data_IF_081536932410
#
_entry.id   IF_081536932410
#
_cell.length_a   1.000
_cell.length_b   1.000
_cell.length_c   1.000
_cell.angle_alpha   90.00
_cell.angle_beta   90.00
_cell.angle_gamma   90.00
#
_symmetry.space_group_name_H-M   'P 1'
#
loop_
_entity.id
_entity.type
_entity.pdbx_description
1 polymer ?
#
# COMPACT_ATOMS: atom_id res chain seq x y z
N UNK A 1 0.45 10.46 5.74
CA UNK A 1 0.75 9.00 6.81
C UNK A 1 2.45 9.26 7.18
N UNK A 2 3.44 9.34 6.07
CA UNK A 2 4.73 9.83 6.25
C UNK A 2 4.60 10.72 6.86
N UNK A 3 4.19 11.67 7.01
CA UNK A 3 4.06 13.26 7.84
C UNK A 3 4.16 12.55 9.64
N UNK A 4 2.94 11.66 9.26
CA UNK A 4 2.57 11.11 10.82
C UNK A 4 3.69 10.59 11.44
N UNK A 5 4.05 9.67 10.54
CA UNK A 5 5.24 8.57 11.14
C UNK A 5 6.49 9.21 11.88
N UNK A 6 7.14 10.76 11.03
CA UNK A 6 7.71 11.12 11.50
C UNK A 6 8.01 12.03 12.52
N UNK A 7 6.97 12.62 13.13
CA UNK A 7 6.33 13.02 14.29
C UNK A 7 5.63 12.24 15.87
N UNK A 8 5.60 10.92 15.38
CA UNK A 8 5.18 9.97 16.30
C UNK A 8 5.77 8.97 16.01
N UNK A 9 5.84 8.22 17.56
CA UNK A 9 6.74 6.66 17.43
C UNK A 9 5.87 6.19 17.78
N UNK A 10 4.79 5.80 17.94
CA UNK A 10 3.06 5.06 17.79
C UNK A 10 2.01 5.56 17.33
N UNK A 11 1.49 4.51 16.33
CA UNK A 11 0.21 4.94 15.68
C UNK A 11 -1.53 4.88 16.97
N UNK A 12 -1.56 6.49 16.94
CA UNK A 12 -2.73 6.49 17.85
C UNK A 12 -3.46 6.90 16.26
N UNK A 13 -4.80 6.31 16.55
CA UNK A 13 -5.93 6.02 15.10
C UNK A 13 -6.60 7.30 14.96
N UNK A 14 -7.25 8.29 15.89
CA UNK A 14 -7.72 9.55 15.85
C UNK A 14 -6.68 11.03 15.23
N UNK A 15 -5.59 10.58 15.89
CA UNK A 15 -4.26 11.65 15.32
C UNK A 15 -4.28 11.47 13.88
N UNK A 16 -4.18 10.18 13.81
CA UNK A 16 -3.64 10.24 12.50
C UNK A 16 -5.01 10.59 11.16
N UNK A 17 -6.10 10.28 11.51
CA UNK A 17 -7.79 10.65 11.43
C UNK A 17 -7.32 12.00 10.88
N UNK A 18 -7.36 12.88 11.98
CA UNK A 18 -6.91 14.05 11.76
C UNK A 18 -6.15 14.77 10.82
N UNK A 19 -5.02 13.96 10.70
CA UNK A 19 -3.99 14.47 9.87
C UNK A 19 -4.66 13.99 8.42
N UNK A 20 -5.20 12.71 8.09
CA UNK A 20 -5.96 12.46 6.95
C UNK A 20 -6.86 14.18 6.32
N UNK A 21 -8.12 14.11 7.26
CA UNK A 21 -8.83 15.29 7.46
C UNK A 21 -8.34 16.13 7.08
N UNK A 22 -7.45 16.77 7.52
CA UNK A 22 -6.92 18.00 7.24
C UNK A 22 -6.06 17.88 5.74
N UNK A 23 -5.54 17.16 5.46
CA UNK A 23 -5.06 16.55 4.15
C UNK A 23 -6.35 16.56 3.11
N UNK A 24 -7.06 16.22 3.49
CA UNK A 24 -8.42 15.73 2.46
C UNK A 24 -9.27 17.58 2.68
N UNK A 25 -8.97 18.70 3.91
CA UNK A 25 -9.96 19.93 3.71
C UNK A 25 -8.96 20.74 2.55
N UNK A 26 -7.42 20.14 2.84
CA UNK A 26 -6.53 21.15 1.72
C UNK A 26 -7.10 21.04 0.45
N UNK A 27 -6.77 19.93 -0.34
CA UNK A 27 -7.03 19.19 -1.34
C UNK A 27 -7.71 18.53 -1.95
N UNK A 28 -9.37 18.98 -1.21
CA UNK A 28 -10.17 18.01 -1.79
C UNK A 28 -10.52 16.98 -3.24
N UNK A 29 -9.70 17.59 -4.24
CA UNK A 29 -10.22 17.39 -5.50
C UNK A 29 -9.41 16.10 -6.09
N UNK A 30 -7.67 15.72 -4.71
CA UNK A 30 -7.45 14.96 -5.36
C UNK A 30 -7.57 13.09 -5.83
N UNK A 31 -8.96 13.42 -6.09
CA UNK A 31 -9.63 11.92 -6.80
C UNK A 31 -10.20 10.79 -5.38
N UNK A 32 -10.31 11.33 -4.22
CA UNK A 32 -10.16 10.34 -3.04
C UNK A 32 -12.13 9.63 -3.40
N UNK A 33 -11.93 8.20 -2.89
CA UNK A 33 -13.36 7.97 -3.04
C UNK A 33 -14.39 8.00 -2.20
N UNK A 34 -15.16 7.96 -2.47
CA UNK A 34 -16.86 8.24 -1.77
C UNK A 34 -16.30 8.60 -0.09
N UNK A 35 -16.09 7.56 0.20
CA UNK A 35 -15.61 6.99 1.51
C UNK A 35 -15.36 7.81 2.68
N UNK A 36 -14.02 8.30 2.21
CA UNK A 36 -13.26 9.00 3.31
C UNK A 36 -13.62 10.44 3.74
N UNK A 37 -14.08 10.98 2.63
CA UNK A 37 -14.70 12.11 2.46
C UNK A 37 -16.44 12.56 3.61
N UNK A 38 -16.77 11.34 3.30
CA UNK A 38 -18.18 10.89 4.32
C UNK A 38 -17.94 10.59 5.84
N UNK A 39 -16.08 10.06 6.02
CA UNK A 39 -15.93 9.63 7.48
C UNK A 39 -15.37 10.94 8.11
N UNK A 40 -14.97 11.63 7.33
CA UNK A 40 -14.04 12.85 7.82
C UNK A 40 -15.41 13.84 8.37
N UNK A 41 -16.27 14.07 7.09
CA UNK A 41 -17.36 15.01 7.79
C UNK A 41 -18.13 14.67 9.04
N UNK A 42 -18.61 13.15 9.25
CA UNK A 42 -19.12 12.43 10.39
C UNK A 42 -18.67 12.83 11.28
N UNK A 43 -17.26 12.49 11.27
CA UNK A 43 -16.48 12.63 12.44
C UNK A 43 -16.53 14.34 13.19
N UNK A 44 -16.52 15.34 12.51
CA UNK A 44 -16.53 16.48 12.39
C UNK A 44 -17.76 16.79 13.05
N UNK A 45 -19.15 16.56 12.46
CA UNK A 45 -20.27 16.90 12.62
C UNK A 45 -20.99 16.22 13.91
N UNK A 46 -20.34 15.17 14.40
CA UNK A 46 -21.11 13.84 15.39
C UNK A 46 -19.75 13.97 16.62
N UNK A 47 -19.13 14.93 16.61
CA UNK A 47 -17.50 14.48 17.40
C UNK A 47 -17.50 12.92 17.62
N UNK A 48 -17.47 12.11 16.86
CA UNK A 48 -16.86 10.47 16.99
C UNK A 48 -15.92 10.10 16.92
N UNK A 49 -15.24 8.89 17.16
CA UNK A 49 -14.07 8.66 16.45
C UNK A 49 -13.82 8.20 15.21
N UNK A 50 -12.84 8.52 14.30
CA UNK A 50 -12.71 7.79 13.32
C UNK A 50 -13.11 6.40 12.62
N UNK A 51 -12.67 5.88 13.84
CA UNK A 51 -12.99 4.07 13.54
C UNK A 51 -14.74 3.93 13.67
N UNK A 52 -15.30 4.29 14.28
CA UNK A 52 -17.04 4.60 14.47
C UNK A 52 -17.57 5.12 13.55
N UNK A 53 -16.99 6.30 12.76
CA UNK A 53 -17.37 7.18 11.70
C UNK A 53 -17.27 5.94 10.48
N UNK A 54 -16.21 5.00 10.43
CA UNK A 54 -16.01 4.30 9.67
C UNK A 54 -16.85 3.15 9.14
N UNK A 55 -16.91 2.69 10.41
CA UNK A 55 -18.31 1.46 10.64
C UNK A 55 -19.84 2.08 10.13
N UNK A 56 -19.66 3.40 10.62
CA UNK A 56 -21.00 4.02 10.08
C UNK A 56 -21.45 4.19 8.77
N UNK A 57 -20.48 4.37 7.48
CA UNK A 57 -20.31 4.70 6.74
C UNK A 57 -20.65 3.42 5.65
N UNK A 58 -19.49 2.20 6.71
CA UNK A 58 -20.02 0.91 5.60
C UNK A 58 -19.68 0.20 6.73
N UNK A 59 -20.94 -0.64 6.98
CA UNK A 59 -21.79 -1.60 8.25
C UNK A 59 -20.39 -2.71 7.72
N UNK A 60 -19.98 -3.08 8.51
CA UNK A 60 -18.04 -4.41 8.25
C UNK A 60 -17.48 -3.71 7.78
N UNK A 61 -17.11 -2.50 7.61
CA UNK A 61 -15.83 -1.61 7.03
C UNK A 61 -15.81 -1.89 5.18
N UNK A 62 -14.96 -0.43 5.62
CA UNK A 62 -14.64 -0.53 4.01
C UNK A 62 -13.65 -2.04 3.12
N UNK A 63 -13.67 -2.34 2.40
CA UNK A 63 -12.95 -3.42 1.71
C UNK A 63 -12.15 -2.90 0.40
N UNK A 64 -12.29 -1.46 0.55
CA UNK A 64 -11.32 -0.57 -0.75
C UNK A 64 -9.70 -0.59 -0.60
N UNK A 65 -8.60 -0.50 -1.36
CA UNK A 65 -7.48 -0.65 -1.59
C UNK A 65 -6.70 0.65 -1.03
N UNK A 66 -7.36 1.61 -0.83
CA UNK A 66 -6.86 3.13 -0.20
C UNK A 66 -6.29 2.74 0.96
N UNK A 67 -6.45 2.00 1.67
CA UNK A 67 -4.77 1.20 2.95
C UNK A 67 -4.16 1.09 2.57
N UNK A 68 -4.03 0.11 1.29
CA UNK A 68 -2.28 -0.35 1.15
C UNK A 68 -2.40 0.68 0.17
N UNK A 69 -2.53 1.31 -0.75
CA UNK A 69 -2.19 2.77 -1.57
C UNK A 69 -1.32 3.45 -0.85
N UNK A 70 -1.42 3.79 0.08
CA UNK A 70 -0.76 4.53 1.19
C UNK A 70 -0.22 4.30 2.01
N UNK A 71 0.41 2.50 2.34
CA UNK A 71 0.90 1.98 3.35
C UNK A 71 2.67 2.06 3.21
N UNK A 72 3.08 2.45 2.18
CA UNK A 72 4.78 2.68 1.63
C UNK A 72 5.55 3.26 3.18
N UNK A 73 5.08 4.24 3.46
CA UNK A 73 5.53 4.88 4.33
C UNK A 73 5.74 4.07 5.86
N UNK A 74 4.86 3.22 6.32
CA UNK A 74 4.44 2.31 7.37
C UNK A 74 5.51 0.85 7.22
N UNK A 75 5.74 0.84 5.85
CA UNK A 75 5.84 -0.25 4.96
C UNK A 75 7.35 -0.36 5.90
N UNK A 76 8.06 1.16 5.16
CA UNK A 76 9.59 1.36 5.72
C UNK A 76 9.50 1.69 6.81
N UNK A 77 8.54 2.58 8.01
CA UNK A 77 8.96 2.32 9.35
C UNK A 77 8.88 1.12 10.12
N UNK A 78 8.08 0.51 9.77
CA UNK A 78 8.23 -0.95 10.89
C UNK A 78 8.25 -2.08 10.11
N UNK A 79 8.85 -1.92 9.27
CA UNK A 79 9.22 -3.64 8.60
C UNK A 79 10.24 -4.10 9.46
N UNK A 80 11.23 -4.04 10.63
CA UNK A 80 11.61 -4.23 11.71
C UNK A 80 11.36 -5.25 13.08
N UNK A 81 9.49 -4.76 13.48
CA UNK A 81 9.03 -4.83 14.11
C UNK A 81 8.25 -6.13 14.17
N UNK A 82 8.83 -7.50 14.08
CA UNK A 82 8.24 -8.58 13.53
C UNK A 82 6.87 -9.15 14.06
N UNK A 83 7.10 -8.72 15.63
CA UNK A 83 5.90 -9.36 16.74
C UNK A 83 4.93 -8.25 16.82
N UNK A 84 5.45 -7.16 15.94
CA UNK A 84 3.92 -5.99 16.68
C UNK A 84 3.54 -5.30 15.42
N UNK A 85 4.07 -5.62 13.95
CA UNK A 85 4.10 -5.26 12.71
C UNK A 85 2.92 -5.21 12.02
N UNK A 86 1.74 -6.33 12.44
CA UNK A 86 0.67 -6.44 11.65
C UNK A 86 -0.31 -5.29 12.32
N UNK A 87 -0.24 -5.11 13.95
CA UNK A 87 -1.30 -4.21 14.76
C UNK A 87 -0.18 -3.17 14.37
N UNK A 88 0.76 -2.23 14.42
CA UNK A 88 0.53 -1.19 14.07
C UNK A 88 0.33 -0.98 12.52
N UNK A 89 0.76 -1.57 11.57
CA UNK A 89 0.12 -1.67 10.18
C UNK A 89 -1.58 -0.98 10.43
N UNK A 90 -2.11 -2.11 10.96
CA UNK A 90 -3.69 -2.42 10.88
C UNK A 90 -4.24 -1.03 11.85
N UNK A 91 -3.27 0.10 12.44
CA UNK A 91 -3.09 1.10 13.38
C UNK A 91 -3.84 2.40 12.12
N UNK A 92 -2.85 1.64 10.88
CA UNK A 92 -2.90 2.76 10.09
C UNK A 92 -3.88 3.06 8.89
N UNK A 93 -4.76 1.54 9.19
CA UNK A 93 -5.67 1.75 8.37
C UNK A 93 -6.93 2.01 8.74
N UNK A 94 -6.90 2.03 10.36
CA UNK A 94 -8.81 2.08 10.98
C UNK A 94 -9.23 3.55 11.01
N UNK A 95 -8.97 4.73 10.39
CA UNK A 95 -9.17 5.93 10.18
C UNK A 95 -10.41 6.35 8.95
N UNK A 96 -10.15 5.07 8.05
CA UNK A 96 -11.01 4.90 6.94
C UNK A 96 -11.48 3.58 6.30
N UNK A 97 -10.42 2.34 6.80
CA UNK A 97 -10.67 1.02 6.46
C UNK A 97 -10.50 0.22 7.62
N UNK A 98 -11.70 -0.62 8.27
CA UNK A 98 -11.92 -0.74 9.18
C UNK A 98 -12.04 -2.68 8.74
N UNK A 99 -12.46 -3.10 7.15
CA UNK A 99 -12.18 -4.50 6.90
C UNK A 99 -10.92 -5.23 7.40
N UNK A 100 -11.52 -6.74 7.64
CA UNK A 100 -10.14 -7.19 7.45
C UNK A 100 -9.33 -7.48 6.14
N UNK A 101 -10.53 -7.55 5.12
CA UNK A 101 -9.38 -7.69 4.04
C UNK A 101 -8.34 -6.55 3.34
N UNK A 102 -9.54 -5.11 3.88
CA UNK A 102 -8.64 -3.96 3.45
C UNK A 102 -7.67 -3.60 4.52
N UNK A 103 -7.61 -4.59 5.70
CA UNK A 103 -5.99 -4.56 6.56
C UNK A 103 -4.95 -5.34 6.03
N UNK A 104 -5.61 -6.56 5.67
CA UNK A 104 -4.44 -7.66 5.40
C UNK A 104 -3.86 -7.38 4.23
N UNK A 105 -5.00 -6.55 3.23
CA UNK A 105 -4.10 -5.96 1.74
C UNK A 105 -3.18 -5.06 2.16
N UNK A 106 -3.15 -4.06 3.23
CA UNK A 106 -2.45 -3.50 3.46
C UNK A 106 -0.67 -3.70 4.40
N UNK A 107 -1.60 -4.55 5.02
CA UNK A 107 -0.08 -5.35 5.67
C UNK A 107 0.45 -6.53 5.08
N UNK A 108 -0.18 -6.97 3.36
CA UNK A 108 0.91 -7.78 2.41
C UNK A 108 1.66 -6.43 1.78
N UNK A 109 1.25 -5.60 1.28
CA UNK A 109 2.05 -4.58 0.62
C UNK A 109 3.13 -4.37 1.78
N UNK A 110 2.78 -3.84 2.87
CA UNK A 110 3.80 -3.24 3.69
C UNK A 110 4.88 -4.21 3.80
N UNK A 111 4.71 -5.55 4.25
CA UNK A 111 5.27 -7.00 3.84
C UNK A 111 6.16 -7.09 2.77
N UNK A 112 5.94 -6.90 2.20
CA UNK A 112 6.81 -6.96 0.68
C UNK A 112 8.13 -6.19 0.45
N UNK A 113 7.07 -4.59 0.84
CA UNK A 113 8.38 -3.45 1.32
C UNK A 113 9.29 -3.99 1.97
N UNK A 114 8.91 -4.51 3.14
CA UNK A 114 9.97 -4.82 4.28
C UNK A 114 10.73 -6.01 4.13
N UNK A 115 10.09 -6.65 3.53
CA UNK A 115 11.09 -8.29 2.25
C UNK A 115 12.14 -7.55 1.67
N UNK A 116 11.68 -6.68 0.46
CA UNK A 116 12.52 -6.42 -0.45
C UNK A 116 13.77 -5.25 -0.08
N UNK A 117 13.60 -4.62 1.27
CA UNK A 117 14.49 -3.17 1.72
C UNK A 117 15.78 -4.27 1.82
N UNK A 118 15.69 -5.52 2.32
CA UNK A 118 16.50 -6.39 3.46
C UNK A 118 17.79 -7.30 2.37
N UNK A 119 17.45 -7.31 0.60
CA UNK A 119 17.95 -7.76 -0.62
C UNK A 119 18.07 -7.36 -1.39
N UNK A 120 19.36 -7.83 -2.02
CA UNK A 120 19.77 -7.45 -3.63
C UNK A 120 19.49 -8.31 -4.15
N UNK A 121 19.03 -9.44 -4.18
CA UNK A 121 18.57 -10.65 -4.85
C UNK A 121 17.31 -11.32 -3.97
N UNK A 122 16.68 -12.00 -5.10
CA UNK A 122 15.48 -13.05 -4.07
C UNK A 122 14.85 -14.09 -5.20
N UNK A 123 14.40 -15.08 -4.46
CA UNK A 123 13.58 -15.71 -5.21
C UNK A 123 12.06 -15.82 -4.82
N UNK A 124 11.05 -15.83 -6.08
CA UNK A 124 10.11 -14.96 -6.24
C UNK A 124 9.24 -16.21 -4.82
N UNK A 125 9.51 -17.32 -4.82
CA UNK A 125 8.96 -18.00 -3.89
C UNK A 125 9.17 -17.63 -2.10
N UNK A 126 10.31 -16.73 -2.46
CA UNK A 126 10.44 -16.46 -0.68
C UNK A 126 9.80 -15.32 -0.20
N UNK A 127 9.55 -14.29 -1.25
CA UNK A 127 8.28 -13.45 -1.04
C UNK A 127 6.88 -14.22 -0.33
N UNK A 128 6.55 -15.12 -1.90
CA UNK A 128 5.14 -15.75 -1.56
C UNK A 128 5.06 -16.42 -0.09
N UNK A 129 6.19 -16.69 0.06
CA UNK A 129 5.93 -17.60 1.57
C UNK A 129 5.98 -16.94 2.65
N UNK A 130 6.59 -15.48 2.23
CA UNK A 130 6.33 -14.37 3.53
C UNK A 130 5.02 -13.77 3.81
N UNK A 131 4.68 -13.92 2.29
CA UNK A 131 3.24 -13.05 2.24
C UNK A 131 2.35 -13.68 2.41
N UNK A 132 2.28 -14.96 2.47
CA UNK A 132 1.68 -16.57 2.83
C UNK A 132 1.43 -16.69 4.70
N UNK A 133 2.81 -16.09 5.20
CA UNK A 133 2.87 -16.07 6.61
C UNK A 133 2.19 -15.05 6.94
N UNK A 134 2.49 -13.89 6.30
CA UNK A 134 1.52 -12.67 7.35
C UNK A 134 0.27 -12.65 7.15
N UNK A 135 -0.13 -13.16 5.67
CA UNK A 135 -1.72 -12.75 5.60
C UNK A 135 -2.63 -13.49 6.71
N UNK A 136 -3.85 -12.93 7.10
CA UNK A 136 -4.68 -13.42 7.91
C UNK A 136 -5.73 -13.76 7.33
N UNK A 137 -6.34 -13.50 5.93
CA UNK A 137 -7.57 -13.88 5.36
C UNK A 137 -7.04 -14.60 4.49
N UNK A 138 -8.10 -15.69 4.28
CA UNK A 138 -7.61 -16.74 3.26
C UNK A 138 -7.90 -16.63 1.90
N UNK A 139 -8.95 -15.73 1.70
CA UNK A 139 -9.39 -15.05 0.28
C UNK A 139 -8.05 -14.14 -0.47
N UNK A 140 -6.57 -13.99 0.44
CA UNK A 140 -5.85 -13.55 -0.12
C UNK A 140 -5.05 -14.49 -0.36
N UNK A 141 -4.65 -15.61 0.92
CA UNK A 141 -3.90 -17.01 0.44
C UNK A 141 -3.88 -16.95 -0.41
N UNK A 142 -5.20 -17.61 -1.01
CA UNK A 142 -5.83 -18.06 -2.08
C UNK A 142 -5.22 -17.63 -3.23
N UNK A 143 -5.78 -16.44 -3.14
CA UNK A 143 -5.06 -15.35 -4.73
C UNK A 143 -3.48 -15.55 -4.39
N UNK A 144 -2.92 -15.19 -3.14
CA UNK A 144 -1.27 -15.46 -3.47
C UNK A 144 -0.70 -16.81 -3.80
N UNK A 145 -1.23 -17.76 -3.80
CA UNK A 145 -0.94 -19.16 -3.85
C UNK A 145 -0.76 -19.25 -4.99
N UNK A 146 -2.21 -18.52 -6.90
CA UNK A 146 -2.33 -18.11 -7.81
C UNK A 146 -1.31 -17.16 -8.00
N UNK A 147 -0.60 -16.84 -7.61
CA UNK A 147 0.75 -15.72 -8.18
C UNK A 147 1.48 -16.90 -8.29
N UNK A 148 1.98 -18.10 -7.74
CA UNK A 148 3.15 -18.35 -7.97
C UNK A 148 2.96 -19.29 -9.38
N UNK A 149 1.66 -20.02 -9.24
CA UNK A 149 1.42 -20.75 -10.48
C UNK A 149 1.39 -19.77 -11.70
N UNK A 150 0.53 -18.68 -11.64
CA UNK A 150 0.61 -17.36 -12.92
C UNK A 150 2.44 -16.96 -13.54
N UNK A 151 3.73 -17.00 -12.04
CA UNK A 151 4.41 -16.66 -12.61
C UNK A 151 5.12 -17.76 -12.91
N UNK A 152 5.20 -19.05 -12.56
CA UNK A 152 5.70 -20.42 -13.30
C UNK A 152 5.09 -20.58 -14.50
N UNK A 153 4.04 -20.52 -14.96
CA UNK A 153 3.41 -20.69 -16.34
C UNK A 153 3.61 -19.26 -17.27
N UNK A 154 4.57 -18.30 -16.75
CA UNK A 154 4.88 -17.16 -17.33
C UNK A 154 3.97 -16.55 -18.39
N UNK A 155 2.76 -16.22 -17.83
CA UNK A 155 1.09 -16.05 -17.59
C UNK A 155 1.29 -14.60 -18.11
N UNK A 156 0.75 -13.82 -19.11
CA UNK A 156 0.63 -12.34 -19.35
C UNK A 156 -0.18 -11.73 -18.39
N UNK A 157 0.20 -10.47 -18.04
CA UNK A 157 -0.52 -9.52 -17.56
C UNK A 157 -2.17 -9.68 -17.47
N UNK A 158 -2.64 -9.34 -18.47
CA UNK A 158 -3.63 -9.92 -19.30
C UNK A 158 -4.89 -10.77 -18.66
N UNK A 159 -3.78 -12.35 -18.32
CA UNK A 159 -4.52 -13.05 -18.07
C UNK A 159 -4.04 -13.55 -16.47
N UNK A 160 -3.23 -12.71 -15.81
CA UNK A 160 -2.96 -12.08 -14.36
C UNK A 160 -4.61 -11.87 -13.84
N UNK A 161 -4.61 -10.86 -14.47
CA UNK A 161 -5.79 -10.13 -13.76
C UNK A 161 -7.01 -10.92 -14.07
N UNK A 162 -7.66 -11.27 -15.29
CA UNK A 162 -9.00 -12.33 -15.37
C UNK A 162 -8.76 -13.03 -14.23
N UNK A 163 -7.56 -13.35 -13.66
CA UNK A 163 -7.59 -14.68 -11.88
C UNK A 163 -7.26 -13.86 -10.92
N UNK A 164 -6.35 -12.46 -11.11
CA UNK A 164 -6.37 -11.96 -9.62
C UNK A 164 -7.10 -10.78 -9.67
N UNK A 165 -7.80 -10.10 -10.48
CA UNK A 165 -8.29 -8.71 -10.49
C UNK A 165 -7.23 -7.69 -10.98
N UNK A 166 -8.58 -6.42 -11.49
CA UNK A 166 -7.66 -5.19 -11.09
C UNK A 166 -8.44 -3.93 -10.93
N UNK A 167 -9.13 -3.78 -9.86
CA UNK A 167 -10.15 -3.28 -9.13
C UNK A 167 -10.03 -2.64 -7.99
N UNK A 168 -11.00 -1.39 -7.18
CA UNK A 168 -10.68 -0.88 -6.24
C UNK A 168 -10.52 -1.40 -5.09
N UNK A 169 -11.15 -2.83 -5.22
CA UNK A 169 -11.00 -3.78 -3.87
C UNK A 169 -9.68 -3.85 -3.15
N UNK A 170 -9.45 -4.44 -2.17
CA UNK A 170 -8.29 -4.70 -1.48
C UNK A 170 -7.34 -5.88 -2.40
N UNK A 171 -8.31 -7.01 -2.42
CA UNK A 171 -8.51 -8.31 -2.76
C UNK A 171 -8.28 -8.29 -4.14
N UNK A 172 -8.91 -7.40 -4.77
CA UNK A 172 -8.94 -7.18 -6.47
C UNK A 172 -7.85 -6.35 -7.38
N UNK A 173 -6.60 -6.02 -6.44
CA UNK A 173 -6.01 -5.24 -6.69
C UNK A 173 -4.61 -5.43 -5.75
N UNK A 174 -4.07 -5.48 -4.90
CA UNK A 174 -2.85 -5.94 -4.18
C UNK A 174 -2.20 -7.34 -4.89
N UNK A 175 -2.98 -8.06 -4.75
CA UNK A 175 -2.29 -9.85 -5.55
C UNK A 175 -1.94 -9.30 -7.11
N UNK A 176 -2.58 -8.79 -7.88
CA UNK A 176 -2.08 -8.10 -9.05
C UNK A 176 -1.12 -6.85 -9.18
N UNK A 177 -0.97 -6.08 -7.96
CA UNK A 177 0.30 -5.12 -7.99
C UNK A 177 1.73 -6.32 -7.73
N UNK A 178 1.14 -7.20 -6.78
CA UNK A 178 2.50 -8.18 -6.61
C UNK A 178 2.76 -9.08 -8.26
N UNK A 179 2.23 -9.62 -8.28
CA UNK A 179 2.44 -9.98 -9.56
C UNK A 179 2.36 -9.08 -10.53
N UNK A 180 2.66 -8.01 -10.88
CA UNK A 180 3.16 -7.22 -11.99
C UNK A 180 4.58 -7.03 -11.58
N UNK A 181 4.53 -6.94 -10.17
CA UNK A 181 5.93 -6.33 -9.92
C UNK A 181 7.11 -7.61 -9.73
N UNK A 182 6.47 -9.17 -9.47
CA UNK A 182 7.44 -9.97 -9.68
C UNK A 182 7.75 -10.65 -10.90
N UNK A 183 6.47 -10.34 -11.99
CA UNK A 183 6.41 -10.68 -13.38
C UNK A 183 8.34 -10.08 -14.48
N UNK A 184 8.32 -8.80 -13.77
CA UNK A 184 9.30 -7.73 -14.45
C UNK A 184 10.19 -6.95 -13.36
N UNK A 185 10.59 -7.90 -12.41
CA UNK A 185 11.07 -7.31 -10.91
C UNK A 185 12.30 -6.23 -11.05
N UNK A 186 13.19 -6.79 -12.30
CA UNK A 186 14.55 -6.56 -12.72
C UNK A 186 14.83 -5.19 -13.37
N UNK A 187 13.13 -4.83 -13.88
CA UNK A 187 13.18 -3.50 -15.22
C UNK A 187 11.59 -2.92 -14.54
N UNK A 188 12.12 -2.05 -13.97
CA UNK A 188 10.96 -1.28 -13.27
C UNK A 188 9.80 -0.07 -14.71
N UNK A 189 10.88 0.68 -14.97
CA UNK A 189 10.30 1.32 -16.56
C UNK A 189 9.00 0.11 -17.55
N UNK A 190 9.71 -1.00 -17.75
CA UNK A 190 8.89 -1.92 -18.80
C UNK A 190 7.73 -2.67 -17.94
N UNK A 191 8.12 -2.62 -16.59
CA UNK A 191 7.49 -2.99 -15.87
C UNK A 191 6.17 -2.60 -15.50
N UNK A 192 6.31 -1.21 -14.82
CA UNK A 192 5.42 0.10 -14.44
C UNK A 192 4.12 0.53 -15.63
N UNK A 193 5.04 0.38 -16.75
CA UNK A 193 4.05 0.64 -18.19
C UNK A 193 3.18 -0.39 -18.76
N UNK A 194 4.34 -1.69 -18.94
CA UNK A 194 3.22 -2.94 -18.98
C UNK A 194 1.65 -2.80 -18.12
N UNK A 195 2.44 -2.77 -16.79
CA UNK A 195 1.01 -2.71 -15.86
C UNK A 195 0.11 -1.65 -16.22
N UNK A 196 0.30 -0.38 -16.22
CA UNK A 196 -0.78 0.28 -16.35
C UNK A 196 -1.48 0.73 -17.82
N UNK A 197 -1.07 -0.12 -18.63
CA UNK A 197 -2.01 -0.28 -20.09
C UNK A 197 -3.14 -0.97 -19.50
N UNK A 198 -2.74 -1.85 -18.44
CA UNK A 198 -3.75 -2.89 -18.27
C UNK A 198 -5.23 -1.94 -17.19
N UNK A 199 -6.35 -2.29 -18.33
CA UNK A 199 -7.63 -1.86 -17.54
C UNK A 199 -7.58 -1.73 -16.54
N UNK A 200 -8.54 -0.92 -15.64
CA UNK A 200 -8.71 -1.11 -14.21
C UNK A 200 -8.46 -0.02 -13.39
N UNK A 201 -8.03 -0.53 -12.12
CA UNK A 201 -7.40 0.91 -10.85
C UNK A 201 -6.04 1.17 -11.22
N UNK A 202 -5.77 1.53 -12.54
CA UNK A 202 -4.26 1.76 -12.64
C UNK A 202 -3.60 2.86 -12.09
N UNK A 203 -4.11 3.45 -11.12
CA UNK A 203 -3.47 4.70 -10.30
C UNK A 203 -2.66 3.56 -8.79
N UNK A 204 -3.74 2.96 -8.56
CA UNK A 204 -3.58 2.36 -7.09
C UNK A 204 -2.77 1.10 -7.17
N UNK A 205 -2.94 0.19 -8.34
CA UNK A 205 -2.28 -0.73 -9.08
C UNK A 205 -0.47 -0.32 -8.82
N UNK A 206 -0.19 0.91 -9.77
CA UNK A 206 1.06 1.37 -10.18
C UNK A 206 1.30 2.21 -8.69
N UNK A 207 0.67 2.50 -7.99
CA UNK A 207 1.24 3.08 -6.70
C UNK A 207 1.39 1.96 -6.26
N UNK A 208 1.02 0.53 -5.63
CA UNK A 208 1.42 -0.42 -4.95
C UNK A 208 2.74 -1.17 -5.85
N UNK A 209 2.67 -1.37 -6.76
CA UNK A 209 3.83 -2.24 -7.86
C UNK A 209 4.86 -1.53 -8.10
N UNK A 210 4.84 0.06 -8.23
CA UNK A 210 5.79 1.14 -7.90
C UNK A 210 6.30 1.13 -6.89
N UNK A 211 5.76 1.38 -5.78
CA UNK A 211 6.50 0.67 -4.29
C UNK A 211 7.61 0.14 -4.15
N UNK A 212 6.85 -1.52 -5.03
CA UNK A 212 7.76 -2.88 -4.55
C UNK A 212 9.18 -2.58 -5.10
N UNK A 213 9.43 -1.74 -6.86
CA UNK A 213 10.27 -1.62 -7.04
C UNK A 213 11.11 -0.87 -6.51
N UNK A 214 9.93 0.17 -6.20
CA UNK A 214 11.30 1.35 -5.05
C UNK A 214 12.15 0.85 -4.15
N UNK A 215 11.28 0.11 -3.36
CA UNK A 215 12.01 -0.93 -2.67
C UNK A 215 13.13 -1.97 -2.72
N UNK A 216 12.45 -2.76 -3.66
CA UNK A 216 13.99 -3.24 -4.31
C UNK A 216 14.97 -2.74 -5.02
N UNK A 217 14.71 -1.94 -6.02
CA UNK A 217 15.75 -1.68 -7.08
C UNK A 217 16.35 0.06 -6.50
N UNK A 218 15.91 0.56 -5.63
CA UNK A 218 15.87 2.05 -5.54
C UNK A 218 15.76 3.17 -6.31
N UNK A 219 16.11 4.16 -5.53
CA UNK A 219 15.74 5.88 -6.58
C UNK A 219 16.20 5.58 -8.04
N UNK A 220 17.69 5.11 -7.87
CA UNK A 220 18.55 5.25 -9.27
C UNK A 220 18.06 4.51 -10.30
N UNK A 221 17.03 3.51 -9.93
CA UNK A 221 15.98 2.61 -11.30
C UNK A 221 15.13 3.53 -12.31
N UNK A 222 14.77 4.59 -11.33
CA UNK A 222 13.55 5.26 -11.69
C UNK A 222 14.14 6.34 -12.73
N UNK A 223 13.46 6.31 -14.20
CA UNK A 223 13.58 7.26 -15.30
C UNK A 223 13.84 8.50 -14.61
N UNK A 224 15.30 9.61 -14.62
CA UNK A 224 14.91 11.36 -14.30
C UNK A 224 14.26 11.83 -15.07
N UNK A 225 13.55 11.56 -16.51
CA UNK A 225 12.51 12.33 -16.75
C UNK A 225 11.17 12.01 -16.38
N UNK A 226 10.80 11.24 -15.77
CA UNK A 226 9.81 10.63 -14.79
C UNK A 226 9.90 11.42 -13.33
N UNK A 227 11.24 11.05 -12.31
CA UNK A 227 11.40 12.05 -11.67
C UNK A 227 11.08 13.61 -11.35
N UNK A 228 11.70 14.24 -12.44
CA UNK A 228 11.62 15.81 -13.19
C UNK A 228 9.88 15.92 -13.20
N UNK A 229 9.23 15.35 -13.70
CA UNK A 229 7.49 15.48 -13.81
C UNK A 229 6.61 14.98 -12.78
N UNK A 230 7.66 14.58 -11.68
CA UNK A 230 6.74 14.06 -10.68
C UNK A 230 6.08 15.46 -9.85
N UNK A 231 5.17 15.81 -9.64
CA UNK A 231 4.63 16.75 -8.61
C UNK A 231 5.07 16.23 -7.13
N UNK A 232 5.51 17.39 -6.66
CA UNK A 232 5.78 17.88 -5.20
C UNK A 232 7.48 16.64 -5.23
N UNK A 233 8.07 16.22 -5.71
CA UNK A 233 9.13 15.70 -6.11
C UNK A 233 9.91 16.46 -4.85
N UNK A 234 10.48 17.22 -4.83
CA UNK A 234 11.43 17.40 -3.24
C UNK A 234 10.64 17.64 -1.71
N UNK A 235 9.75 17.79 -1.83
CA UNK A 235 9.06 17.43 -0.61
C UNK A 235 8.67 16.41 -0.18
N UNK A 236 8.03 15.16 -1.32
CA UNK A 236 8.26 14.03 -0.86
C UNK A 236 9.99 13.02 -0.63
N UNK A 237 10.92 13.58 -1.18
CA UNK A 237 12.41 13.16 -0.93
C UNK A 237 12.69 13.97 0.66
N UNK A 238 12.52 14.76 0.59
CA UNK A 238 12.27 15.02 2.19
C UNK A 238 11.93 14.55 3.31
N UNK A 239 10.36 13.86 3.13
CA UNK A 239 9.82 12.72 3.99
C UNK A 239 10.42 11.91 3.70
N UNK A 240 11.26 11.32 2.62
CA UNK A 240 12.06 9.99 2.72
C UNK A 240 12.81 10.21 3.53
N UNK A 241 13.64 10.97 3.12
CA UNK A 241 15.06 11.08 3.82
C UNK A 241 14.65 11.65 5.79
N UNK A 242 13.88 12.40 5.73
CA UNK A 242 13.35 12.60 7.26
C UNK A 242 12.38 10.93 7.96
N UNK A 243 12.43 10.08 7.36
CA UNK A 243 11.72 8.45 7.45
C UNK A 243 13.02 7.70 7.91
N UNK A 244 14.26 7.97 6.79
CA UNK A 244 15.12 7.16 7.15
C UNK A 244 15.37 8.03 8.55
N UNK A 245 16.04 8.67 8.68
CA UNK A 245 16.92 9.23 9.36
C UNK A 245 15.96 8.94 11.06
N UNK A 246 14.59 9.15 11.38
CA UNK A 246 14.25 8.89 12.29
C UNK A 246 14.27 7.17 12.85
N UNK A 247 14.63 6.74 11.51
CA UNK A 247 14.69 5.35 11.62
C UNK A 247 15.85 4.30 12.10
N UNK A 248 16.82 5.12 11.31
CA UNK A 248 18.68 4.68 11.61
C UNK A 248 19.38 5.71 12.27
N UNK A 249 19.06 6.72 12.63
CA UNK A 249 19.38 7.93 14.05
C UNK A 249 19.74 7.81 15.07
N UNK A 250 19.10 6.05 15.75
CA UNK A 250 19.10 5.97 17.13
C UNK A 250 19.96 4.70 17.37
#
# INVERSE_FOLDING_TARGET
LAEYLIENETVDVEKLGEKFACSYEREPWRGYGPGPPKIFKLVKEKKISFKKAAQNIYPGGSFGNGAAMRITPAGLYFYHQNKKFYENIRLTCLPTHSHPLAIDGAVIVARAIGFLLKRDKFENKELIEELLRISRCDEFKDKIKKISFLIEQNCSLQKARAVLGNNSTALGSVPFAIFAFLKNKENFKEGLISEVLISGDRDTVGCMSGALWGAYLGVRYIPSDWLHKLENITYIEKLADKLYRNRFST
#
